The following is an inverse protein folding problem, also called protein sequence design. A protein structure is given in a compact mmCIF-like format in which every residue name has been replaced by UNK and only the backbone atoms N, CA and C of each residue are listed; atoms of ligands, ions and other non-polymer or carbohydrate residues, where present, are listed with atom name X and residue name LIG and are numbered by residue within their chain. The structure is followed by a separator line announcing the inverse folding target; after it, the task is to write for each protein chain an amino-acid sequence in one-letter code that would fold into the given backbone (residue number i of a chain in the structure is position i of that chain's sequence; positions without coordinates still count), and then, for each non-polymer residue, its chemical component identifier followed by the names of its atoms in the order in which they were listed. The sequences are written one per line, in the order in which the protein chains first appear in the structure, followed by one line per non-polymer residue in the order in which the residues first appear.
data_IF_137627989376
#
_entry.id   IF_137627989376
#
_cell.length_a   1.000
_cell.length_b   1.000
_cell.length_c   1.000
_cell.angle_alpha   90.00
_cell.angle_beta   90.00
_cell.angle_gamma   90.00
#
_symmetry.space_group_name_H-M   'P 1'
#
loop_
_entity.id
_entity.type
_entity.pdbx_description
1 polymer ?
#
# COMPACT_ATOMS: atom_id res chain seq x y z
N UNK A 1 6.18 22.70 -12.96
CA UNK A 1 4.99 22.44 -11.83
C UNK A 1 5.38 21.40 -10.96
N UNK A 2 5.15 22.02 -9.34
CA UNK A 2 5.39 21.21 -7.79
C UNK A 2 4.40 20.51 -8.23
N UNK A 3 4.62 19.11 -8.15
CA UNK A 3 3.67 18.25 -7.94
C UNK A 3 2.64 17.61 -6.50
N UNK A 4 1.67 18.41 -6.55
CA UNK A 4 1.43 18.70 -5.45
C UNK A 4 0.66 16.98 -4.90
N UNK A 5 1.06 16.83 -3.35
CA UNK A 5 0.88 15.90 -2.83
C UNK A 5 -0.60 15.15 -2.93
N UNK A 6 -0.79 14.02 -3.25
CA UNK A 6 -2.36 13.65 -3.35
C UNK A 6 -2.19 13.26 -1.98
N UNK A 7 -2.90 13.77 -0.71
CA UNK A 7 -3.27 13.12 0.24
C UNK A 7 -4.25 12.10 -0.04
N UNK A 8 -3.65 11.25 0.53
CA UNK A 8 -4.54 9.62 0.44
C UNK A 8 -4.77 8.58 1.32
N UNK A 9 -6.10 7.92 1.83
CA UNK A 9 -6.81 7.12 3.04
C UNK A 9 -6.53 6.29 2.20
N UNK A 10 -6.14 4.95 3.49
CA UNK A 10 -6.19 3.78 2.43
C UNK A 10 -7.40 3.33 3.52
N UNK A 11 -8.00 2.62 2.92
CA UNK A 11 -9.08 2.04 3.68
C UNK A 11 -9.09 0.36 3.50
N UNK A 12 -8.81 -0.35 4.77
CA UNK A 12 -8.34 -1.78 4.73
C UNK A 12 -8.99 -2.89 6.06
N UNK A 13 -9.44 -3.77 5.56
CA UNK A 13 -10.07 -4.96 6.25
C UNK A 13 -9.31 -5.97 5.71
N UNK A 14 -8.26 -6.66 6.95
CA UNK A 14 -7.32 -7.84 6.63
C UNK A 14 -8.45 -9.45 7.03
N UNK A 15 -9.33 -9.60 7.45
CA UNK A 15 -9.80 -11.00 7.67
C UNK A 15 -11.74 -10.20 7.43
N UNK A 16 -12.29 -11.51 7.16
CA UNK A 16 -13.47 -11.47 6.96
C UNK A 16 -14.28 -10.82 8.14
N UNK A 17 -13.59 -10.87 9.50
CA UNK A 17 -14.12 -10.15 11.12
C UNK A 17 -14.11 -8.76 10.44
N UNK A 18 -15.28 -8.14 10.80
CA UNK A 18 -15.78 -6.69 10.97
C UNK A 18 -14.67 -5.67 11.88
N UNK A 19 -14.59 -6.53 12.95
CA UNK A 19 -13.12 -5.81 13.89
C UNK A 19 -12.30 -5.48 13.27
N UNK A 20 -11.74 -6.34 12.04
CA UNK A 20 -10.19 -5.87 11.25
C UNK A 20 -10.66 -4.81 10.63
N UNK A 21 -11.43 -3.92 10.54
CA UNK A 21 -11.25 -2.61 9.29
C UNK A 21 -10.79 -1.56 10.38
N UNK A 22 -9.63 -1.32 9.09
CA UNK A 22 -8.76 0.36 9.79
C UNK A 22 -8.65 0.84 8.63
N UNK A 23 -8.36 2.40 8.76
CA UNK A 23 -7.96 2.84 8.07
C UNK A 23 -6.37 3.85 8.23
N UNK A 24 -5.94 4.25 6.87
CA UNK A 24 -4.97 4.83 7.61
C UNK A 24 -4.53 6.19 6.56
N UNK A 25 -4.07 7.19 7.06
CA UNK A 25 -4.00 8.41 6.76
C UNK A 25 -2.43 8.85 6.26
N UNK A 26 -2.64 9.04 4.51
CA UNK A 26 -1.10 9.12 4.30
C UNK A 26 -1.13 10.66 3.55
N UNK A 27 0.20 11.76 3.76
CA UNK A 27 -0.19 12.51 3.08
C UNK A 27 0.37 12.43 1.84
N UNK A 28 0.36 11.58 0.73
CA UNK A 28 0.68 11.59 -0.44
C UNK A 28 0.82 9.62 -0.95
N UNK A 29 0.36 9.74 -2.07
CA UNK A 29 0.18 8.21 -2.91
C UNK A 29 1.54 7.77 -2.68
N UNK A 30 2.63 8.23 -2.74
CA UNK A 30 3.94 7.14 -2.44
C UNK A 30 3.81 6.32 -1.07
N UNK A 31 3.75 7.49 0.17
CA UNK A 31 3.31 7.26 1.41
C UNK A 31 2.75 6.52 1.89
N UNK A 32 1.40 6.26 1.36
CA UNK A 32 0.45 5.26 1.26
C UNK A 32 1.16 3.61 0.64
N UNK A 33 1.56 3.45 -0.47
CA UNK A 33 2.43 2.74 -0.74
C UNK A 33 3.57 2.09 -0.08
N UNK A 34 4.44 2.88 0.70
CA UNK A 34 5.26 2.59 1.81
C UNK A 34 4.51 1.59 3.06
N UNK A 35 3.32 2.58 2.97
CA UNK A 35 2.77 2.24 4.76
C UNK A 35 1.89 0.58 4.07
N UNK A 36 1.35 0.40 3.31
CA UNK A 36 0.99 -0.84 3.00
C UNK A 36 2.24 -1.74 2.74
N UNK A 37 3.33 -1.97 2.32
CA UNK A 37 4.74 -2.23 2.54
C UNK A 37 4.58 -3.08 3.71
N UNK A 38 5.23 -1.69 5.14
CA UNK A 38 5.03 -1.72 6.25
C UNK A 38 3.69 -3.01 7.10
N UNK A 39 2.40 -2.63 6.52
CA UNK A 39 1.53 -3.41 6.97
C UNK A 39 1.43 -5.09 6.80
N UNK A 40 2.21 -5.27 5.35
CA UNK A 40 2.65 -6.59 4.53
C UNK A 40 4.30 -7.45 5.84
N UNK A 41 5.06 -6.53 6.12
CA UNK A 41 6.04 -6.73 6.61
C UNK A 41 5.62 -7.04 8.41
N UNK A 42 5.03 -6.02 8.85
CA UNK A 42 4.60 -6.58 10.20
C UNK A 42 3.66 -8.15 10.35
N UNK A 43 2.78 -8.63 9.07
CA UNK A 43 2.15 -9.65 9.24
C UNK A 43 3.38 -10.62 9.08
N UNK A 44 4.22 -10.43 7.93
CA UNK A 44 5.42 -11.54 7.65
C UNK A 44 5.94 -11.89 8.91
N UNK A 45 6.26 -10.56 9.66
CA UNK A 45 7.54 -10.70 11.08
C UNK A 45 5.60 -11.71 12.00
N UNK A 46 5.19 -11.88 11.93
CA UNK A 46 3.88 -12.24 12.89
C UNK A 46 4.03 -13.80 12.44
N UNK A 47 4.15 -14.17 11.15
CA UNK A 47 3.80 -15.44 11.03
C UNK A 47 5.83 -16.06 11.18
N UNK A 48 6.69 -14.93 10.85
CA UNK A 48 8.08 -15.62 10.88
C UNK A 48 8.80 -15.12 12.16
N UNK A 49 9.48 -16.48 12.29
CA UNK A 49 10.40 -16.02 13.82
C UNK A 49 11.52 -15.18 13.25
N UNK A 50 12.42 -14.99 12.16
CA UNK A 50 13.38 -14.12 11.63
C UNK A 50 13.13 -13.02 11.83
N UNK A 51 14.04 -12.08 11.79
CA UNK A 51 13.78 -10.70 12.01
C UNK A 51 14.73 -10.21 10.67
N UNK A 52 15.22 -10.89 9.58
CA UNK A 52 15.44 -10.44 7.98
C UNK A 52 14.35 -10.93 7.47
N UNK A 53 13.52 -10.42 7.00
CA UNK A 53 12.46 -10.88 6.53
C UNK A 53 12.91 -10.54 4.61
N UNK A 54 13.09 -11.36 4.18
CA UNK A 54 13.00 -11.02 2.50
C UNK A 54 11.88 -11.57 1.62
N UNK A 55 11.08 -10.72 1.09
CA UNK A 55 10.19 -11.02 0.60
C UNK A 55 10.49 -10.36 -1.24
N UNK A 56 9.27 -11.19 -2.13
CA UNK A 56 9.06 -10.34 -3.63
C UNK A 56 8.01 -10.02 -3.95
N UNK A 57 8.13 -10.09 -5.17
CA UNK A 57 6.48 -9.11 -5.69
C UNK A 57 5.06 -9.75 -5.54
N UNK A 58 5.75 -11.18 -5.79
CA UNK A 58 4.46 -11.94 -5.80
C UNK A 58 3.99 -12.07 -4.48
N UNK A 59 4.86 -12.19 -3.42
CA UNK A 59 4.60 -12.26 -2.01
C UNK A 59 3.40 -11.37 -1.83
N UNK A 60 3.54 -10.04 -1.47
CA UNK A 60 2.99 -9.01 -1.90
C UNK A 60 1.07 -9.05 -2.26
N UNK A 61 2.19 -9.61 -3.95
CA UNK A 61 0.24 -9.85 -4.44
C UNK A 61 -0.36 -10.57 -4.14
N UNK A 62 0.37 -11.60 -3.37
CA UNK A 62 -0.93 -13.05 -2.54
C UNK A 62 -1.20 -12.38 -1.32
N UNK A 63 -0.92 -11.64 -0.72
CA UNK A 63 -0.84 -11.11 0.35
C UNK A 63 -2.23 -10.19 0.00
N UNK A 64 -1.84 -9.24 -0.98
CA UNK A 64 -3.45 -8.24 -1.43
C UNK A 64 -4.54 -9.00 -2.02
N UNK A 65 -4.13 -10.11 -2.70
CA UNK A 65 -5.31 -10.88 -3.02
C UNK A 65 -6.55 -11.24 -1.70
N UNK A 66 -5.12 -12.23 -0.86
CA UNK A 66 -6.58 -12.55 0.69
C UNK A 66 -6.89 -12.10 1.41
N UNK A 67 -6.57 -10.74 1.18
CA UNK A 67 -7.13 -9.35 2.91
C UNK A 67 -8.74 -9.21 2.06
N UNK A 68 -9.37 -9.59 3.12
CA UNK A 68 -10.80 -9.71 2.45
C UNK A 68 -11.09 -7.75 1.71
N UNK A 69 -10.70 -7.01 2.01
CA UNK A 69 -11.05 -5.83 1.12
C UNK A 69 -9.87 -4.48 1.16
N UNK A 70 -9.83 -4.04 0.51
CA UNK A 70 -8.61 -2.93 0.30
C UNK A 70 -8.95 -2.03 -0.55
N UNK A 71 -9.29 -0.59 -0.55
CA UNK A 71 -9.09 0.93 -1.13
C UNK A 71 -8.35 1.93 -0.63
N UNK A 72 -8.48 2.74 -1.32
CA UNK A 72 -8.47 4.20 -1.68
C UNK A 72 -8.45 5.00 -1.56
N UNK A 73 -8.63 6.11 -0.85
CA UNK A 73 -9.30 7.68 -1.37
C UNK A 73 -8.23 8.31 -2.08
N UNK A 74 -8.09 8.79 -3.08
CA UNK A 74 -6.99 9.71 -3.35
C UNK A 74 -7.97 10.88 -3.56
N UNK A 75 -7.21 12.15 -3.14
CA UNK A 75 -7.79 13.64 -3.42
C UNK A 75 -7.24 13.81 -4.81
N UNK A 76 -8.30 14.53 -5.48
CA UNK A 76 -8.09 15.13 -6.86
C UNK A 76 -8.45 16.47 -6.69
N UNK A 77 -6.90 17.31 -6.35
CA UNK A 77 -6.66 18.84 -6.35
C UNK A 77 -7.07 19.78 -7.77
N UNK A 78 -8.18 19.55 -8.37
CA UNK A 78 -8.80 19.91 -9.31
C UNK A 78 -9.85 20.32 -9.07
N UNK A 79 -10.50 19.03 -8.82
CA UNK A 79 -11.93 18.78 -8.11
C UNK A 79 -12.42 18.79 -6.76
N UNK A 80 -11.62 18.80 -5.89
CA UNK A 80 -11.37 18.80 -4.24
C UNK A 80 -12.15 17.83 -4.09
N UNK A 81 -12.19 16.57 -4.22
CA UNK A 81 -12.88 15.19 -4.14
C UNK A 81 -11.92 14.12 -4.02
N UNK A 82 -12.68 13.30 -3.19
CA UNK A 82 -11.72 11.91 -3.11
C UNK A 82 -12.16 10.69 -4.28
N UNK A 83 -11.08 10.61 -4.86
CA UNK A 83 -11.55 9.38 -5.82
C UNK A 83 -10.90 8.32 -5.46
N UNK A 84 -12.39 7.11 -5.51
CA UNK A 84 -11.79 6.01 -4.88
C UNK A 84 -10.78 4.72 -5.93
N UNK A 85 -10.27 4.35 -5.59
CA UNK A 85 -9.23 3.69 -5.73
C UNK A 85 -9.34 2.12 -5.80
N UNK A 86 -9.55 0.98 -6.89
CA UNK A 86 -10.16 -0.41 -6.29
C UNK A 86 -8.81 -1.32 -6.18
N UNK A 87 -8.42 -2.17 -5.26
CA UNK A 87 -7.50 -3.12 -4.90
C UNK A 87 -6.94 -3.39 -6.34
N UNK A 88 -6.83 -3.39 -7.80
CA UNK A 88 -6.54 -3.47 -8.89
C UNK A 88 -5.22 -2.24 -9.15
N UNK A 89 -5.85 -1.03 -9.00
CA UNK A 89 -5.32 0.05 -8.81
C UNK A 89 -3.88 0.00 -8.03
N UNK A 90 -4.27 -0.35 -6.85
CA UNK A 90 -3.49 -0.60 -5.67
C UNK A 90 -1.98 -1.32 -6.06
N UNK A 91 -2.28 -2.33 -6.63
CA UNK A 91 -1.43 -3.84 -6.70
C UNK A 91 -0.74 -2.61 -8.13
N UNK A 92 -1.13 -2.02 -9.30
CA UNK A 92 -0.29 -1.71 -10.28
C UNK A 92 0.61 -0.72 -9.55
N UNK A 93 -0.06 0.02 -9.04
CA UNK A 93 0.85 0.72 -7.84
C UNK A 93 2.03 0.53 -7.42
N UNK A 94 1.84 -0.57 -6.18
CA UNK A 94 3.06 -1.09 -5.65
C UNK A 94 3.45 -2.00 -6.62
N UNK A 95 3.76 -2.32 -7.92
CA UNK A 95 4.16 -3.00 -8.38
C UNK A 95 5.74 -1.68 -9.15
N UNK A 96 4.77 -0.39 -9.46
CA UNK A 96 5.62 0.64 -9.92
C UNK A 96 6.91 1.62 -9.03
N UNK A 97 5.93 1.02 -7.83
CA UNK A 97 6.61 1.96 -6.87
C UNK A 97 7.97 0.81 -5.92
N UNK A 98 7.84 -0.66 -6.15
CA UNK A 98 8.45 -1.60 -5.89
C UNK A 98 10.03 -1.23 -6.88
N UNK A 99 9.55 -1.55 -8.15
CA UNK A 99 10.79 -1.13 -9.14
C UNK A 99 11.60 -0.17 -8.94
N UNK A 100 10.62 1.41 -8.58
CA UNK A 100 11.47 2.19 -8.81
C UNK A 100 12.15 2.37 -7.26
N UNK A 101 11.88 1.53 -6.08
CA UNK A 101 13.31 1.44 -5.35
C UNK A 101 14.22 0.82 -5.05
N UNK A 102 13.77 -0.93 -6.30
CA UNK A 102 14.80 -1.63 -6.56
C UNK A 102 15.92 -0.71 -7.51
N UNK A 103 15.93 -0.02 -8.68
CA UNK A 103 16.22 1.14 -8.98
C UNK A 103 17.41 1.92 -8.74
N UNK A 104 16.51 2.26 -7.37
CA UNK A 104 17.46 3.19 -6.38
C UNK A 104 18.23 2.85 -5.62
N UNK A 105 17.97 1.30 -5.08
CA UNK A 105 19.57 0.50 -4.26
C UNK A 105 20.70 0.23 -5.18
N UNK A 106 20.17 -0.03 -6.44
CA UNK A 106 21.38 -0.26 -7.07
C UNK A 106 22.10 0.77 -7.17
N UNK A 107 22.08 1.94 -7.03
CA UNK A 107 22.29 3.48 -6.97
C UNK A 107 23.24 3.72 -6.04
N UNK A 108 23.45 3.10 -5.33
CA UNK A 108 24.13 3.66 -3.86
C UNK A 108 24.93 2.31 -3.44
#
# INVERSE_FOLDING_TARGET
MSKREKHTILLIQISENRGSRTYYDYPTVTAAMNGICSIFEQKLREHTKNRNVEYDTEDINYFLENIADISCLVLDFKTNQYSPRSRNWIKERLKKHLIKISRISEKY
#
